data_IF_283629300411
#
_entry.id   IF_283629300411
#
_cell.length_a   1.000
_cell.length_b   1.000
_cell.length_c   1.000
_cell.angle_alpha   90.00
_cell.angle_beta   90.00
_cell.angle_gamma   90.00
#
_symmetry.space_group_name_H-M   'P 1'
#
loop_
_entity.id
_entity.type
_entity.pdbx_description
1 polymer ?
#
# COMPACT_ATOMS: atom_id res chain seq x y z
N UNK A 1 -14.78 55.42 30.88
CA UNK A 1 -15.94 55.08 30.17
C UNK A 1 -15.62 54.40 29.02
N UNK A 2 -15.42 52.85 29.30
CA UNK A 2 -15.14 52.30 27.53
C UNK A 2 -16.54 52.33 26.75
N UNK A 3 -16.49 52.54 25.94
CA UNK A 3 -17.46 52.15 24.50
C UNK A 3 -16.81 50.57 23.78
N UNK A 4 -17.54 49.43 24.24
CA UNK A 4 -17.82 48.31 23.31
C UNK A 4 -17.29 48.31 21.47
N UNK A 5 -16.05 47.65 21.03
CA UNK A 5 -15.71 48.00 19.45
C UNK A 5 -16.13 46.36 19.54
N UNK A 6 -17.07 45.80 19.65
CA UNK A 6 -17.55 44.40 19.07
C UNK A 6 -17.71 44.38 17.35
N UNK A 7 -16.35 44.43 16.77
CA UNK A 7 -16.61 43.58 15.15
C UNK A 7 -16.87 42.06 15.05
N UNK A 8 -18.13 42.80 14.83
CA UNK A 8 -18.71 40.97 14.42
C UNK A 8 -17.84 40.73 12.79
N UNK A 9 -17.11 39.93 12.66
CA UNK A 9 -16.99 39.23 11.87
C UNK A 9 -17.63 38.60 11.30
N UNK A 10 -18.40 38.47 9.77
CA UNK A 10 -19.66 38.27 9.65
C UNK A 10 -18.48 36.73 8.30
N UNK A 11 -18.27 35.25 9.48
CA UNK A 11 -17.60 34.67 8.46
C UNK A 11 -18.29 34.06 6.96
N UNK A 12 -17.36 34.89 5.83
CA UNK A 12 -18.25 34.45 4.64
C UNK A 12 -17.97 33.35 4.73
N UNK A 13 -18.96 32.05 4.96
CA UNK A 13 -19.57 31.08 4.16
C UNK A 13 -19.33 30.96 2.18
N UNK A 14 -18.36 30.05 1.61
CA UNK A 14 -18.00 29.78 0.84
C UNK A 14 -19.20 29.17 0.11
N UNK A 15 -20.00 29.48 -0.67
CA UNK A 15 -20.70 28.90 -1.42
C UNK A 15 -20.65 27.62 -1.62
N UNK A 16 -21.52 26.38 -1.82
CA UNK A 16 -21.40 25.22 -2.15
C UNK A 16 -21.25 25.18 -3.69
N UNK A 17 -20.29 24.62 -4.16
CA UNK A 17 -19.99 24.70 -6.32
C UNK A 17 -21.73 24.57 -6.50
N UNK A 18 -22.29 25.12 -6.86
CA UNK A 18 -23.88 24.71 -7.75
C UNK A 18 -23.02 23.96 -9.12
N UNK A 19 -23.57 22.70 -9.21
CA UNK A 19 -23.44 21.92 -10.56
C UNK A 19 -24.49 22.36 -11.28
N UNK A 20 -24.08 22.75 -12.63
CA UNK A 20 -24.48 22.81 -14.00
C UNK A 20 -25.89 21.98 -13.55
N UNK A 21 -26.96 22.30 -14.67
CA UNK A 21 -28.01 21.08 -15.20
C UNK A 21 -26.69 19.81 -15.63
N UNK A 22 -26.18 20.47 -16.95
CA UNK A 22 -25.63 19.11 -17.39
C UNK A 22 -24.48 18.15 -16.65
N UNK A 23 -23.82 19.15 -15.66
CA UNK A 23 -22.56 18.12 -15.00
C UNK A 23 -24.19 17.13 -13.96
N UNK A 24 -25.07 17.79 -13.14
CA UNK A 24 -25.73 16.95 -12.45
C UNK A 24 -26.38 15.41 -12.94
N UNK A 25 -26.80 15.85 -14.52
CA UNK A 25 -26.89 14.90 -15.91
C UNK A 25 -25.89 13.61 -15.69
N UNK A 26 -25.10 14.12 -16.12
CA UNK A 26 -23.45 13.44 -15.91
C UNK A 26 -23.19 12.31 -14.70
N UNK A 27 -23.68 13.05 -13.20
CA UNK A 27 -23.47 12.58 -12.20
C UNK A 27 -24.44 11.54 -11.81
N UNK A 28 -25.68 12.08 -12.10
CA UNK A 28 -26.63 10.93 -12.13
C UNK A 28 -26.55 9.89 -12.85
N UNK A 29 -25.97 10.04 -14.03
CA UNK A 29 -26.14 8.97 -15.08
C UNK A 29 -25.03 7.86 -14.60
N UNK A 30 -23.94 8.37 -14.06
CA UNK A 30 -23.08 7.66 -13.54
C UNK A 30 -23.00 6.94 -12.19
N UNK A 31 -23.93 7.48 -11.47
CA UNK A 31 -23.99 7.03 -10.35
C UNK A 31 -25.41 6.03 -10.59
N UNK A 32 -26.19 5.82 -11.39
CA UNK A 32 -27.14 4.92 -11.85
C UNK A 32 -26.30 3.62 -12.24
N UNK A 33 -25.23 3.69 -13.24
CA UNK A 33 -24.34 2.77 -13.48
C UNK A 33 -23.42 2.25 -12.28
N UNK A 34 -23.25 2.73 -11.54
CA UNK A 34 -22.51 2.19 -10.13
C UNK A 34 -23.23 0.87 -9.63
N UNK A 35 -24.42 1.88 -9.05
CA UNK A 35 -25.66 1.01 -8.52
C UNK A 35 -25.74 -0.23 -9.74
N UNK A 36 -26.12 -0.19 -10.82
CA UNK A 36 -26.07 -1.26 -11.13
C UNK A 36 -25.52 -2.34 -11.85
N UNK A 37 -24.11 -1.84 -11.43
CA UNK A 37 -22.51 -2.66 -11.59
C UNK A 37 -22.66 -3.49 -10.23
N UNK A 38 -23.32 -2.93 -8.96
CA UNK A 38 -23.13 -3.07 -8.17
C UNK A 38 -23.97 -4.75 -7.77
N UNK A 39 -25.35 -4.10 -8.02
CA UNK A 39 -26.54 -5.14 -8.47
C UNK A 39 -26.52 -6.33 -9.03
N UNK A 40 -25.47 -6.36 -9.99
CA UNK A 40 -25.56 -7.63 -10.77
C UNK A 40 -23.82 -8.19 -10.44
N UNK A 41 -23.35 -7.39 -9.55
CA UNK A 41 -21.75 -7.73 -9.42
C UNK A 41 -21.01 -7.94 -10.10
N UNK A 42 -20.85 -6.65 -11.06
CA UNK A 42 -20.07 -6.68 -12.67
C UNK A 42 -18.75 -6.08 -11.92
N UNK A 43 -17.82 -6.51 -11.43
CA UNK A 43 -16.58 -6.02 -10.66
C UNK A 43 -15.78 -5.38 -11.63
N UNK A 44 -15.98 -5.80 -13.06
CA UNK A 44 -14.87 -5.07 -14.00
C UNK A 44 -15.95 -3.68 -14.61
N UNK A 45 -17.09 -3.66 -14.61
CA UNK A 45 -17.54 -2.35 -14.33
C UNK A 45 -17.33 -1.45 -13.26
N UNK A 46 -17.45 -1.94 -12.39
CA UNK A 46 -17.25 -1.30 -11.38
C UNK A 46 -15.89 -0.54 -11.43
N UNK A 47 -14.88 -1.19 -11.90
CA UNK A 47 -13.30 -1.00 -12.00
C UNK A 47 -12.96 0.33 -12.91
N UNK A 48 -13.76 -0.04 -13.97
CA UNK A 48 -13.63 1.27 -15.09
C UNK A 48 -14.07 2.31 -14.57
N UNK A 49 -15.76 2.16 -14.14
CA UNK A 49 -15.80 3.20 -13.40
C UNK A 49 -15.47 3.96 -12.56
N UNK A 50 -14.64 2.91 -11.39
CA UNK A 50 -13.73 3.91 -10.46
C UNK A 50 -12.67 4.37 -11.17
N UNK A 51 -12.04 3.97 -12.35
CA UNK A 51 -10.43 4.61 -12.63
C UNK A 51 -11.05 5.91 -13.55
N UNK A 52 -12.13 5.85 -14.04
CA UNK A 52 -13.16 6.77 -14.77
C UNK A 52 -13.08 8.21 -14.21
N UNK A 53 -13.31 9.52 -14.97
CA UNK A 53 -13.28 10.85 -14.09
C UNK A 53 -14.08 10.97 -13.03
N UNK A 54 -13.62 11.33 -12.05
CA UNK A 54 -14.32 11.70 -10.59
C UNK A 54 -14.88 10.36 -9.93
N UNK A 55 -14.35 9.38 -10.51
CA UNK A 55 -14.19 8.03 -9.72
C UNK A 55 -15.60 7.74 -9.20
N UNK A 56 -15.96 7.02 -8.21
CA UNK A 56 -16.70 6.75 -7.62
C UNK A 56 -18.15 7.76 -7.18
N UNK A 57 -17.99 8.96 -7.16
CA UNK A 57 -18.57 10.17 -6.67
C UNK A 57 -19.17 10.59 -5.20
N UNK A 58 -18.87 9.56 -4.52
CA UNK A 58 -19.61 9.44 -3.64
C UNK A 58 -19.21 8.63 -2.31
N UNK A 59 -19.10 8.98 -0.95
CA UNK A 59 -18.96 7.91 -0.18
C UNK A 59 -20.38 7.04 0.01
N UNK A 60 -21.23 7.45 -0.53
CA UNK A 60 -22.48 6.46 -0.24
C UNK A 60 -22.23 5.55 -1.29
N UNK A 61 -21.70 5.78 -2.82
CA UNK A 61 -21.23 4.98 -3.68
C UNK A 61 -20.14 3.92 -3.44
N UNK A 62 -19.34 4.57 -2.62
CA UNK A 62 -18.22 3.92 -2.03
C UNK A 62 -18.34 2.70 -0.99
N UNK A 63 -19.31 2.83 -0.50
CA UNK A 63 -19.94 1.91 0.54
C UNK A 63 -20.59 0.60 -0.05
N UNK A 64 -21.02 0.69 -1.20
CA UNK A 64 -21.57 0.02 -2.32
C UNK A 64 -20.73 -0.63 -2.55
N UNK A 65 -19.66 -0.15 -2.90
CA UNK A 65 -18.50 -0.80 -4.61
C UNK A 65 -17.52 -1.28 -3.40
N UNK A 66 -16.78 -0.55 -2.46
CA UNK A 66 -15.45 -1.05 -2.54
C UNK A 66 -15.34 -2.67 -1.96
N UNK A 67 -16.53 -2.67 -1.50
CA UNK A 67 -16.46 -4.63 -0.97
C UNK A 67 -16.26 -4.78 -1.81
N UNK A 68 -16.96 -4.73 -3.03
CA UNK A 68 -16.44 -5.74 -4.36
C UNK A 68 -15.24 -5.84 -4.78
N UNK A 69 -14.59 -4.00 -4.82
CA UNK A 69 -13.47 -4.14 -5.18
C UNK A 69 -12.51 -5.06 -4.52
N UNK A 70 -12.56 -4.49 -3.31
CA UNK A 70 -11.68 -5.88 -2.37
C UNK A 70 -12.06 -7.55 -2.09
N UNK A 71 -12.55 -7.63 -2.98
CA UNK A 71 -13.25 -9.28 -2.79
C UNK A 71 -13.77 -9.81 -1.77
N UNK A 72 -15.02 -8.72 -1.11
CA UNK A 72 -15.83 -9.10 -0.14
C UNK A 72 -17.46 -9.09 0.10
N UNK A 73 -17.91 -10.45 -0.18
CA UNK A 73 -19.48 -9.68 0.04
C UNK A 73 -19.50 -9.25 0.99
N UNK A 74 -20.58 -7.81 0.59
CA UNK A 74 -21.17 -6.93 1.70
C UNK A 74 -21.98 -7.67 2.69
N UNK A 75 -21.62 -8.00 3.76
CA UNK A 75 -22.71 -8.46 4.89
C UNK A 75 -23.77 -7.88 4.71
N UNK A 76 -25.06 -8.29 4.17
CA UNK A 76 -26.44 -8.06 4.08
C UNK A 76 -26.50 -8.70 5.26
N UNK A 77 -26.83 -7.49 6.45
CA UNK A 77 -27.64 -7.93 7.42
C UNK A 77 -28.39 -9.09 7.73
N UNK A 78 -27.36 -9.88 8.78
CA UNK A 78 -27.38 -10.71 10.16
C UNK A 78 -27.74 -10.23 11.45
N UNK A 79 -28.59 -9.04 11.99
CA UNK A 79 -28.74 -8.28 12.72
C UNK A 79 -28.86 -9.12 14.34
N UNK A 80 -29.14 -10.31 14.08
CA UNK A 80 -29.44 -10.78 15.60
C UNK A 80 -28.87 -11.42 16.74
N UNK A 81 -27.52 -11.56 15.97
CA UNK A 81 -25.66 -12.32 16.72
C UNK A 81 -24.38 -11.66 16.87
N UNK A 82 -24.57 -10.39 16.54
CA UNK A 82 -23.74 -9.46 16.24
C UNK A 82 -22.50 -8.84 17.46
N UNK A 83 -23.34 -8.31 18.51
CA UNK A 83 -22.50 -7.90 19.96
C UNK A 83 -21.36 -8.45 20.41
N UNK A 84 -21.81 -9.84 20.60
CA UNK A 84 -20.57 -10.78 21.14
C UNK A 84 -19.58 -11.10 19.94
N UNK A 85 -19.72 -11.43 18.78
CA UNK A 85 -19.08 -11.65 17.75
C UNK A 85 -18.36 -10.57 17.19
N UNK A 86 -18.94 -9.36 17.38
CA UNK A 86 -18.04 -7.69 16.86
C UNK A 86 -16.98 -7.69 17.98
N UNK A 87 -17.23 -7.64 19.57
CA UNK A 87 -16.24 -7.35 20.75
C UNK A 87 -15.38 -8.83 20.61
N UNK A 88 -15.76 -9.98 19.66
CA UNK A 88 -14.97 -10.78 19.94
C UNK A 88 -13.29 -10.72 19.96
N UNK A 89 -12.77 -9.89 19.21
CA UNK A 89 -11.18 -9.55 19.86
C UNK A 89 -10.77 -9.07 20.43
N UNK A 90 -11.36 -8.57 21.53
CA UNK A 90 -11.41 -7.79 22.44
C UNK A 90 -10.42 -8.95 23.40
N UNK A 91 -10.75 -10.25 23.54
CA UNK A 91 -10.52 -11.29 24.17
C UNK A 91 -9.26 -12.32 23.65
N UNK A 92 -8.50 -11.40 21.81
CA UNK A 92 -7.68 -12.09 21.75
C UNK A 92 -6.46 -11.18 22.47
N UNK A 93 -5.11 -12.51 22.18
CA UNK A 93 -3.87 -11.62 22.78
C UNK A 93 -3.62 -10.26 22.66
N UNK A 94 -2.93 -9.90 23.30
CA UNK A 94 -2.31 -8.40 22.98
C UNK A 94 -1.40 -8.35 21.65
N UNK A 95 -1.56 -7.17 20.64
CA UNK A 95 -0.32 -7.52 19.43
C UNK A 95 0.28 -6.86 20.04
N UNK A 96 1.90 -7.00 19.39
CA UNK A 96 2.85 -6.47 20.09
C UNK A 96 2.85 -4.85 19.55
N UNK A 97 2.15 -4.40 18.66
CA UNK A 97 2.45 -3.02 18.12
C UNK A 97 0.87 -2.08 18.77
N UNK A 98 -0.07 -2.69 19.66
CA UNK A 98 -0.83 -1.61 19.70
C UNK A 98 -0.27 -0.12 20.75
N UNK A 99 0.86 0.12 21.16
CA UNK A 99 1.49 0.91 21.45
C UNK A 99 1.54 1.96 20.46
N UNK A 100 2.30 1.64 19.57
CA UNK A 100 2.33 2.34 18.52
C UNK A 100 1.46 2.64 17.79
N UNK A 101 0.22 1.88 18.06
CA UNK A 101 -0.95 2.66 17.33
C UNK A 101 -1.54 3.58 17.78
N UNK A 102 -1.43 3.57 19.12
CA UNK A 102 -1.97 4.88 19.64
C UNK A 102 -1.44 5.89 19.97
N UNK A 103 -0.30 5.91 19.69
CA UNK A 103 0.61 7.19 19.63
C UNK A 103 0.37 7.80 18.29
N UNK A 104 -0.05 6.80 17.20
CA UNK A 104 -0.05 7.47 15.81
C UNK A 104 -1.16 8.05 15.40
N UNK A 105 -2.67 7.28 16.12
CA UNK A 105 -3.96 8.01 16.20
C UNK A 105 -4.14 8.79 17.12
N UNK A 106 -2.98 9.35 17.96
CA UNK A 106 -3.49 10.67 18.76
C UNK A 106 -3.43 11.26 18.09
N UNK A 107 -2.17 11.96 16.89
CA UNK A 107 -2.04 12.32 16.03
C UNK A 107 -2.50 12.03 14.91
N UNK A 108 -4.06 11.67 14.60
CA UNK A 108 -5.16 11.78 13.41
C UNK A 108 -6.01 12.08 13.06
N UNK A 109 -6.49 12.62 12.32
CA UNK A 109 -7.73 13.76 11.89
C UNK A 109 -7.49 14.87 12.12
N UNK A 110 -6.10 15.50 11.92
CA UNK A 110 -5.41 16.74 11.64
C UNK A 110 -6.46 17.57 10.84
N UNK A 111 -5.99 17.01 9.52
CA UNK A 111 -6.33 17.66 8.35
C UNK A 111 -7.90 17.63 8.11
N UNK A 112 -8.37 16.85 8.15
CA UNK A 112 -10.20 15.65 7.88
C UNK A 112 -10.20 15.39 9.42
N UNK A 113 -12.05 15.03 8.67
CA UNK A 113 -12.89 16.04 8.56
C UNK A 113 -12.92 17.19 8.51
N UNK A 114 -13.18 17.97 8.66
CA UNK A 114 -13.54 20.15 8.78
C UNK A 114 -14.73 20.00 10.09
N UNK A 115 -14.93 20.34 10.97
CA UNK A 115 -15.88 21.32 11.73
C UNK A 115 -16.44 19.82 12.37
N UNK A 116 -15.87 19.40 13.66
CA UNK A 116 -15.40 18.76 14.07
C UNK A 116 -15.87 19.06 15.76
N UNK A 117 -16.21 18.81 16.48
CA UNK A 117 -16.50 18.73 17.58
C UNK A 117 -15.23 18.00 18.44
N UNK A 118 -14.25 18.52 19.19
CA UNK A 118 -13.04 18.11 19.86
C UNK A 118 -14.12 16.48 20.62
N UNK A 119 -15.06 15.91 21.26
CA UNK A 119 -15.38 15.21 21.28
C UNK A 119 -16.19 13.95 20.54
N UNK A 120 -16.49 14.46 18.68
CA UNK A 120 -16.18 13.76 17.89
C UNK A 120 -15.04 12.94 17.01
N UNK A 121 -14.22 14.31 17.50
CA UNK A 121 -12.66 13.33 16.88
C UNK A 121 -12.01 13.08 17.64
N UNK A 122 -12.22 12.71 19.16
CA UNK A 122 -11.94 12.07 20.21
C UNK A 122 -12.24 10.22 19.71
N UNK A 123 -13.98 10.66 19.70
CA UNK A 123 -14.58 9.24 19.28
C UNK A 123 -14.45 8.26 17.85
N UNK A 124 -13.84 9.30 16.76
CA UNK A 124 -13.08 9.04 15.66
C UNK A 124 -11.58 8.36 16.08
N UNK A 125 -11.15 9.07 16.99
CA UNK A 125 -9.37 8.40 17.38
C UNK A 125 -9.81 6.98 18.22
N UNK A 126 -10.90 6.80 18.96
CA UNK A 126 -11.38 5.95 19.45
C UNK A 126 -11.62 4.27 18.52
N UNK A 127 -12.76 4.80 17.62
CA UNK A 127 -12.94 4.50 16.86
C UNK A 127 -11.98 3.68 15.59
N UNK A 128 -10.90 4.43 15.36
CA UNK A 128 -9.88 3.82 14.52
C UNK A 128 -8.42 3.31 15.38
N UNK A 129 -8.73 3.51 16.33
CA UNK A 129 -7.58 2.69 17.58
C UNK A 129 -8.32 1.05 17.72
N UNK A 130 -9.51 0.64 17.66
CA UNK A 130 -10.14 -0.09 17.55
C UNK A 130 -10.29 -0.89 16.73
N UNK A 131 -10.59 -0.08 15.43
CA UNK A 131 -10.15 -0.85 14.02
C UNK A 131 -9.01 -1.63 13.58
N UNK A 132 -7.97 -0.68 14.13
CA UNK A 132 -6.81 -0.85 13.59
C UNK A 132 -5.93 -1.98 14.72
N UNK A 133 -6.65 -2.39 16.02
CA UNK A 133 -6.13 -3.15 17.08
C UNK A 133 -7.01 -4.38 16.40
N UNK A 134 -8.13 -4.39 16.27
CA UNK A 134 -8.71 -5.34 15.99
C UNK A 134 -8.18 -6.61 15.01
N UNK A 135 -7.97 -5.06 13.71
CA UNK A 135 -7.51 -5.70 12.32
C UNK A 135 -5.84 -7.12 13.05
N UNK A 136 -5.48 -6.51 13.78
CA UNK A 136 -4.12 -6.74 14.14
C UNK A 136 -4.00 -7.92 15.25
N UNK A 137 -5.14 -8.06 16.56
CA UNK A 137 -5.02 -9.12 16.74
C UNK A 137 -5.85 -10.31 16.42
N UNK A 138 -6.79 -9.98 15.16
CA UNK A 138 -7.14 -10.85 14.26
C UNK A 138 -5.97 -11.67 13.39
N UNK A 139 -5.08 -10.85 12.72
CA UNK A 139 -4.11 -11.14 11.98
C UNK A 139 -2.66 -10.90 12.59
N UNK A 140 -2.26 -11.42 13.42
CA UNK A 140 -0.91 -10.78 14.50
C UNK A 140 0.31 -11.66 13.50
N UNK A 141 0.38 -11.94 12.62
CA UNK A 141 1.18 -11.70 11.56
C UNK A 141 1.77 -10.76 11.23
N UNK A 142 0.90 -10.08 10.88
CA UNK A 142 0.99 -8.52 10.11
C UNK A 142 1.98 -7.85 11.48
N UNK A 143 3.09 -7.01 10.84
CA UNK A 143 3.51 -5.49 11.39
C UNK A 143 2.79 -4.11 11.51
N UNK A 144 2.49 -3.52 12.18
CA UNK A 144 1.97 -2.28 12.35
C UNK A 144 3.33 -1.57 11.52
N UNK A 145 3.02 -0.68 11.02
CA UNK A 145 4.13 0.83 10.07
C UNK A 145 3.49 2.01 10.65
N UNK A 146 4.14 3.09 10.83
CA UNK A 146 4.20 4.31 11.04
C UNK A 146 3.40 5.27 9.71
N UNK A 147 2.30 5.18 9.96
CA UNK A 147 1.36 5.88 8.68
C UNK A 147 0.38 4.87 8.43
N UNK A 148 0.18 3.68 8.60
CA UNK A 148 -0.82 2.93 8.44
C UNK A 148 -2.25 3.17 9.00
N UNK A 149 -2.55 3.95 9.94
CA UNK A 149 -3.27 4.77 10.22
C UNK A 149 -4.05 5.69 9.42
N UNK A 150 -3.36 6.44 8.32
CA UNK A 150 -3.81 7.38 7.72
C UNK A 150 -4.53 6.66 6.62
N UNK A 151 -4.50 5.79 6.09
CA UNK A 151 -4.72 4.55 5.43
C UNK A 151 -5.97 4.25 6.09
N UNK A 152 -6.08 3.85 7.57
CA UNK A 152 -7.30 3.11 7.97
C UNK A 152 -8.18 4.38 8.20
N UNK A 153 -7.80 5.19 8.59
CA UNK A 153 -8.58 6.94 8.80
C UNK A 153 -10.21 7.00 7.80
N UNK A 154 -9.43 6.67 6.53
CA UNK A 154 -9.95 6.58 5.24
C UNK A 154 -11.16 5.98 5.55
N UNK A 155 -11.08 4.70 5.43
CA UNK A 155 -12.01 3.40 5.42
C UNK A 155 -12.57 3.50 6.69
N UNK A 156 -12.33 4.38 8.02
CA UNK A 156 -12.92 4.14 9.08
C UNK A 156 -14.70 5.62 8.38
N UNK A 157 -14.15 6.43 7.81
CA UNK A 157 -14.64 8.04 7.38
C UNK A 157 -15.72 7.44 5.93
N UNK A 158 -15.43 6.43 5.07
CA UNK A 158 -15.88 5.94 4.33
C UNK A 158 -16.86 4.70 4.47
N UNK A 159 -16.47 3.62 5.08
CA UNK A 159 -17.18 2.47 5.02
C UNK A 159 -18.19 2.47 6.77
N UNK A 160 -19.36 1.91 6.56
CA UNK A 160 -20.45 1.59 8.51
C UNK A 160 -19.32 0.61 8.57
N UNK A 161 -20.04 0.71 10.08
CA UNK A 161 -18.76 -0.08 11.08
C UNK A 161 -18.51 -1.87 10.78
N UNK A 162 -19.61 -2.38 9.93
CA UNK A 162 -19.71 -3.14 9.90
C UNK A 162 -18.71 -4.18 9.41
N UNK A 163 -18.62 -3.21 7.87
CA UNK A 163 -17.15 -3.49 7.21
C UNK A 163 -15.98 -3.15 7.38
N UNK A 164 -15.65 -2.60 8.02
CA UNK A 164 -14.43 -1.71 8.27
C UNK A 164 -13.07 -2.83 8.70
N UNK A 165 -13.15 -3.54 9.31
CA UNK A 165 -12.66 -4.28 9.92
C UNK A 165 -12.22 -5.50 9.02
N UNK A 166 -13.28 -5.72 7.79
CA UNK A 166 -12.63 -6.91 7.27
C UNK A 166 -12.41 -6.44 5.56
N UNK A 167 -12.63 -5.14 5.20
CA UNK A 167 -11.95 -4.30 4.71
C UNK A 167 -10.18 -4.10 4.78
N UNK A 168 -10.40 -3.42 5.74
CA UNK A 168 -9.21 -3.09 5.90
C UNK A 168 -8.48 -4.07 6.27
N UNK A 169 -8.38 -5.61 6.60
CA UNK A 169 -7.69 -6.54 6.56
C UNK A 169 -7.65 -7.14 5.38
N UNK A 170 -8.28 -7.50 4.51
CA UNK A 170 -8.11 -7.77 2.85
C UNK A 170 -7.23 -6.69 2.26
N UNK A 171 -7.27 -5.57 2.57
CA UNK A 171 -6.47 -4.64 2.27
C UNK A 171 -4.96 -4.61 2.55
N UNK A 172 -4.91 -4.84 3.95
CA UNK A 172 -3.56 -5.26 4.79
C UNK A 172 -2.71 -6.53 3.79
N UNK A 173 -4.16 -7.50 4.39
CA UNK A 173 -3.10 -8.69 3.68
C UNK A 173 -2.68 -9.24 2.08
N UNK A 174 -3.24 -8.43 1.26
CA UNK A 174 -4.22 -9.07 0.10
C UNK A 174 -2.97 -7.61 -1.41
N UNK A 175 -3.41 -6.39 -0.35
CA UNK A 175 -2.55 -5.09 -1.33
C UNK A 175 -1.36 -4.46 -0.84
N UNK A 176 -1.36 -3.96 0.54
CA UNK A 176 -0.22 -3.52 1.10
C UNK A 176 0.47 -4.66 1.80
N UNK A 177 0.90 -5.96 1.81
CA UNK A 177 1.03 -6.78 3.26
C UNK A 177 2.31 -6.64 3.02
N UNK A 178 3.50 -6.16 1.61
CA UNK A 178 4.34 -5.65 1.81
C UNK A 178 5.16 -4.94 2.75
N UNK A 179 4.55 -3.91 2.69
CA UNK A 179 4.67 -3.14 3.68
C UNK A 179 4.57 -3.62 5.29
N UNK A 180 3.84 -4.16 5.56
CA UNK A 180 3.74 -4.70 7.08
C UNK A 180 4.30 -6.25 7.47
N UNK A 181 5.41 -6.14 6.62
CA UNK A 181 6.27 -7.52 6.88
C UNK A 181 7.17 -6.80 7.91
N UNK A 182 7.90 -8.13 8.86
CA UNK A 182 8.80 -7.53 9.93
C UNK A 182 9.69 -6.26 9.30
N UNK A 183 10.39 -6.35 7.99
CA UNK A 183 11.45 -4.98 7.88
C UNK A 183 10.81 -4.15 6.91
N UNK A 184 11.37 -3.08 6.36
CA UNK A 184 10.86 -2.16 5.09
C UNK A 184 11.47 -2.60 4.32
N UNK A 185 12.25 -3.73 3.85
CA UNK A 185 13.57 -4.14 2.58
C UNK A 185 11.69 -4.39 1.23
N UNK A 186 11.14 -5.34 1.68
CA UNK A 186 10.25 -5.29 0.58
C UNK A 186 9.34 -3.45 -0.09
N UNK A 187 9.17 -2.89 1.02
CA UNK A 187 8.37 -1.80 0.74
C UNK A 187 9.86 -0.70 -0.44
N UNK A 188 10.96 -0.89 0.24
CA UNK A 188 12.43 -0.23 -0.22
C UNK A 188 12.26 -1.24 -1.59
N UNK A 189 12.34 -2.07 -1.88
CA UNK A 189 12.35 -2.75 -3.08
C UNK A 189 11.36 -2.12 -4.46
N UNK A 190 9.97 -2.39 -4.10
CA UNK A 190 9.04 -1.77 -4.85
C UNK A 190 9.61 -0.29 -5.30
N UNK A 191 9.80 0.63 -4.53
CA UNK A 191 10.44 2.22 -4.83
C UNK A 191 11.52 1.88 -6.09
N UNK A 192 12.36 0.69 -5.70
CA UNK A 192 13.16 0.84 -6.97
C UNK A 192 12.61 0.66 -8.35
N UNK A 193 11.62 0.52 -8.49
CA UNK A 193 11.07 0.46 -9.90
C UNK A 193 10.81 2.08 -10.45
N UNK A 194 10.52 2.98 -9.77
CA UNK A 194 10.62 4.21 -9.68
C UNK A 194 11.63 4.45 -10.86
N UNK A 195 13.33 4.49 -10.62
CA UNK A 195 14.17 4.48 -11.40
C UNK A 195 14.69 3.72 -12.91
N UNK A 196 13.56 2.90 -12.96
CA UNK A 196 13.23 1.56 -13.94
C UNK A 196 12.55 2.09 -15.12
N UNK A 197 10.90 2.82 -14.16
CA UNK A 197 10.12 3.25 -15.09
C UNK A 197 10.57 4.29 -15.90
N UNK A 198 11.68 5.28 -15.06
CA UNK A 198 11.75 6.79 -15.54
C UNK A 198 13.16 6.05 -16.71
N UNK A 199 13.78 5.22 -16.57
CA UNK A 199 14.88 4.84 -17.79
C UNK A 199 14.33 4.08 -19.19
N UNK A 200 13.31 3.41 -18.64
CA UNK A 200 11.99 3.39 -19.86
C UNK A 200 11.61 4.58 -20.78
N UNK A 201 11.29 5.52 -19.78
CA UNK A 201 10.79 6.65 -20.78
C UNK A 201 11.32 7.83 -20.78
N UNK A 202 12.18 8.75 -20.01
CA UNK A 202 13.26 9.80 -19.78
C UNK A 202 14.37 9.36 -19.09
N UNK A 203 15.68 8.61 -20.52
CA UNK A 203 16.82 8.48 -19.96
C UNK A 203 17.81 9.42 -19.54
N UNK A 204 17.14 10.80 -20.01
CA UNK A 204 18.12 12.12 -19.56
C UNK A 204 17.23 12.11 -17.79
N UNK A 205 16.21 12.25 -17.66
CA UNK A 205 15.66 12.48 -16.47
C UNK A 205 16.49 11.26 -15.38
N UNK A 206 15.85 10.33 -15.46
CA UNK A 206 16.88 9.08 -14.77
C UNK A 206 18.38 9.15 -14.28
N UNK A 207 19.42 9.69 -15.74
CA UNK A 207 20.57 10.18 -15.51
C UNK A 207 20.86 10.96 -14.45
N UNK A 208 20.01 12.45 -14.39
CA UNK A 208 19.97 12.96 -13.76
C UNK A 208 19.68 12.77 -12.19
N UNK A 209 18.69 12.15 -11.80
CA UNK A 209 18.36 11.52 -10.82
C UNK A 209 19.37 10.15 -10.01
N UNK A 210 20.39 9.69 -10.60
CA UNK A 210 21.04 8.62 -10.30
C UNK A 210 21.99 8.64 -9.02
N UNK A 211 22.08 9.71 -8.53
CA UNK A 211 22.95 9.78 -7.18
C UNK A 211 21.72 9.75 -6.29
N UNK A 212 20.34 10.04 -6.47
CA UNK A 212 19.14 9.89 -5.01
C UNK A 212 18.49 8.66 -5.24
N UNK A 213 18.37 8.74 -4.08
CA UNK A 213 17.92 7.14 -4.06
C UNK A 213 16.36 7.31 -3.55
N UNK A 214 15.75 6.38 -4.32
CA UNK A 214 14.17 6.68 -4.33
C UNK A 214 13.44 6.76 -2.84
N UNK A 215 13.96 6.81 -2.18
CA UNK A 215 13.03 6.94 -0.91
C UNK A 215 12.22 8.78 -0.32
N UNK A 216 12.51 9.25 -1.25
CA UNK A 216 11.21 10.29 -1.49
C UNK A 216 10.17 10.06 -1.33
N UNK A 217 9.92 8.84 -2.53
CA UNK A 217 8.86 8.34 -2.35
C UNK A 217 8.15 7.89 -1.65
N UNK A 218 8.44 6.99 -0.34
CA UNK A 218 8.39 6.18 0.61
C UNK A 218 7.07 6.51 1.39
N UNK A 219 6.83 7.90 1.67
CA UNK A 219 5.90 8.24 2.29
C UNK A 219 4.66 8.25 1.39
N UNK A 220 4.50 8.55 0.47
CA UNK A 220 3.10 8.62 -0.10
C UNK A 220 2.97 6.96 -0.93
N UNK A 221 3.81 6.04 -1.07
CA UNK A 221 3.59 5.28 -1.62
C UNK A 221 2.77 3.99 -0.41
N UNK A 222 3.47 4.37 0.56
CA UNK A 222 3.45 3.43 2.03
C UNK A 222 1.87 3.62 3.01
N UNK A 223 2.15 5.23 2.16
CA UNK A 223 0.66 5.92 2.89
C UNK A 223 -0.52 5.63 1.95
N UNK A 224 -0.43 5.14 1.05
CA UNK A 224 -1.81 5.61 -0.36
C UNK A 224 -1.78 7.00 -0.55
N UNK A 225 -0.69 8.15 0.17
CA UNK A 225 -0.88 9.24 -0.40
C UNK A 225 -1.81 9.78 0.55
N UNK A 226 -2.21 9.55 1.20
CA UNK A 226 -3.50 10.16 2.49
C UNK A 226 -2.45 10.76 3.35
N UNK A 227 -1.25 10.51 3.39
CA UNK A 227 -0.40 11.72 4.63
C UNK A 227 0.18 12.61 3.70
N UNK A 228 0.23 12.96 2.30
CA UNK A 228 0.92 13.59 1.50
C UNK A 228 -0.56 14.65 1.36
N UNK A 229 -1.66 14.38 1.15
CA UNK A 229 -2.87 15.25 0.45
C UNK A 229 -3.79 16.12 1.49
N UNK A 230 -3.85 16.84 1.66
CA UNK A 230 -5.00 17.37 3.23
C UNK A 230 -6.51 17.07 2.39
N UNK A 231 -7.26 17.29 1.44
CA UNK A 231 -8.83 17.64 1.17
C UNK A 231 -8.46 15.94 0.66
N UNK A 232 -9.82 15.77 1.71
CA UNK A 232 -10.36 14.13 1.64
C UNK A 232 -11.22 14.00 0.37
N UNK A 233 -11.51 14.62 -0.30
CA UNK A 233 -12.24 14.62 -1.35
C UNK A 233 -11.13 13.64 -2.43
N UNK A 234 -10.09 14.37 -2.52
CA UNK A 234 -8.85 13.91 -3.63
C UNK A 234 -8.49 12.10 -3.16
N UNK A 235 -8.41 12.72 -1.88
CA UNK A 235 -7.75 11.00 -1.31
C UNK A 235 -8.61 9.84 -1.36
N UNK A 236 -10.25 9.79 -1.23
CA UNK A 236 -11.54 9.08 -1.52
C UNK A 236 -11.17 8.96 -3.00
N UNK A 237 -11.07 10.33 -3.79
CA UNK A 237 -10.81 10.19 -5.25
C UNK A 237 -9.58 9.04 -5.82
N UNK A 238 -8.56 9.00 -5.20
CA UNK A 238 -7.54 7.92 -4.96
C UNK A 238 -7.71 6.66 -4.62
N UNK A 239 -8.20 6.63 -3.48
CA UNK A 239 -8.65 5.24 -3.33
C UNK A 239 -9.39 4.95 -3.73
N UNK A 240 -10.25 4.89 -5.00
CA UNK A 240 -11.32 4.53 -6.04
C UNK A 240 -10.53 4.31 -7.11
N UNK A 241 -9.52 4.64 -7.50
CA UNK A 241 -8.42 4.04 -8.33
C UNK A 241 -7.61 2.96 -7.98
N UNK A 242 -7.11 3.31 -6.71
CA UNK A 242 -5.58 1.86 -6.27
C UNK A 242 -6.76 1.10 -5.73
N UNK A 243 -7.75 0.82 -5.23
CA UNK A 243 -8.69 -0.38 -5.17
C UNK A 243 -9.12 -1.12 -6.60
N UNK A 244 -9.37 -0.10 -7.45
CA UNK A 244 -9.50 -0.55 -8.21
C UNK A 244 -8.28 -1.48 -9.81
N UNK A 245 -7.35 -0.88 -9.41
CA UNK A 245 -5.87 -1.16 -10.37
C UNK A 245 -5.28 -2.05 -9.13
N UNK A 246 -3.96 -2.31 -10.20
CA UNK A 246 -3.02 -3.37 -9.42
C UNK A 246 -2.42 -2.55 -8.81
N UNK A 247 -1.73 -3.30 -7.47
CA UNK A 247 -0.93 -2.55 -6.43
C UNK A 247 0.42 -1.71 -7.12
N UNK A 248 1.04 -2.10 -8.58
CA UNK A 248 2.12 -1.71 -8.53
C UNK A 248 1.32 -0.16 -8.94
N UNK A 249 0.36 0.00 -9.30
CA UNK A 249 -0.03 1.40 -9.74
C UNK A 249 0.15 2.45 -9.18
N UNK A 250 0.25 2.26 -7.42
CA UNK A 250 0.86 3.34 -6.57
C UNK A 250 2.13 4.20 -6.98
N UNK A 251 3.29 2.95 -7.50
CA UNK A 251 4.62 3.50 -7.83
C UNK A 251 4.49 3.49 -9.20
N UNK A 252 3.81 3.84 -9.71
CA UNK A 252 3.62 4.17 -11.33
C UNK A 252 3.26 5.57 -11.32
N UNK A 253 2.31 6.04 -10.02
CA UNK A 253 1.73 7.22 -9.74
C UNK A 253 2.87 8.09 -9.45
N UNK A 254 3.61 7.66 -8.68
CA UNK A 254 4.89 8.17 -7.96
C UNK A 254 5.63 8.73 -9.07
N UNK A 255 6.28 7.75 -10.18
CA UNK A 255 7.15 7.98 -11.33
C UNK A 255 6.54 9.02 -12.36
N UNK A 256 5.21 8.65 -12.55
CA UNK A 256 4.48 9.73 -13.16
C UNK A 256 4.44 11.37 -12.02
N UNK A 257 4.47 11.39 -11.22
CA UNK A 257 4.58 12.43 -10.54
C UNK A 257 5.94 13.12 -10.95
N UNK A 258 7.44 12.55 -10.86
CA UNK A 258 8.47 12.66 -11.52
C UNK A 258 8.91 13.24 -12.63
N UNK A 259 8.13 12.67 -13.53
CA UNK A 259 8.13 12.71 -15.16
C UNK A 259 7.16 14.04 -15.18
N UNK A 260 6.02 14.16 -14.50
CA UNK A 260 5.68 15.93 -14.34
C UNK A 260 6.48 16.79 -14.53
N UNK A 261 7.47 16.43 -12.95
CA UNK A 261 7.87 17.69 -12.56
C UNK A 261 9.46 17.78 -13.74
N UNK A 262 9.53 17.05 -14.49
CA UNK A 262 10.89 17.34 -15.21
C UNK A 262 11.81 18.24 -15.45
N UNK A 263 11.10 19.19 -15.71
CA UNK A 263 11.71 20.48 -16.07
C UNK A 263 11.99 21.32 -14.47
N UNK A 264 11.47 21.28 -13.46
CA UNK A 264 11.91 21.80 -12.59
C UNK A 264 13.09 21.03 -11.67
N UNK A 265 12.73 19.69 -12.14
CA UNK A 265 14.11 18.97 -11.72
C UNK A 265 15.36 19.04 -12.47
N UNK A 266 15.11 19.56 -13.56
CA UNK A 266 16.47 20.12 -14.21
C UNK A 266 16.85 21.35 -14.01
N UNK A 267 16.38 22.16 -13.53
CA UNK A 267 16.52 23.85 -12.64
C UNK A 267 17.35 23.29 -11.72
N UNK A 268 17.74 22.21 -11.03
CA UNK A 268 18.44 21.73 -9.84
C UNK A 268 19.67 20.60 -10.11
N UNK A 269 20.96 21.58 -10.48
CA UNK A 269 22.13 20.24 -10.78
C UNK A 269 21.83 19.24 -10.34
N UNK A 270 22.40 17.96 -11.17
CA UNK A 270 22.62 16.77 -10.96
C UNK A 270 23.59 16.44 -9.60
N UNK A 271 24.31 16.99 -9.15
CA UNK A 271 25.13 16.59 -8.19
C UNK A 271 24.83 16.99 -6.79
N UNK A 272 23.58 17.96 -6.57
CA UNK A 272 22.76 18.03 -5.57
C UNK A 272 21.75 17.01 -5.33
N UNK A 273 21.95 16.04 -5.12
CA UNK A 273 21.13 14.91 -4.69
C UNK A 273 19.92 15.51 -3.54
N UNK A 274 20.58 15.71 -2.35
CA UNK A 274 19.91 16.64 -1.20
C UNK A 274 18.89 17.17 -1.37
N UNK A 275 18.92 18.21 -2.73
CA UNK A 275 17.90 19.15 -2.63
C UNK A 275 16.93 18.56 -3.88
N UNK A 276 17.20 17.77 -4.81
CA UNK A 276 16.61 16.66 -5.49
C UNK A 276 15.39 15.70 -4.63
N UNK A 277 16.04 15.24 -3.38
CA UNK A 277 15.57 14.61 -3.31
C UNK A 277 14.38 15.58 -1.49
N UNK A 278 14.35 16.73 -1.56
CA UNK A 278 14.24 17.50 -0.79
C UNK A 278 12.94 18.07 -1.61
N UNK A 279 12.72 18.29 -2.72
CA UNK A 279 11.87 18.39 -3.95
C UNK A 279 10.78 17.57 -4.03
N UNK A 280 11.46 16.80 -4.46
CA UNK A 280 10.79 15.22 -4.54
C UNK A 280 10.15 14.20 -3.46
N UNK A 281 10.52 14.95 -2.31
CA UNK A 281 9.46 14.71 -1.22
C UNK A 281 8.12 15.17 -0.68
N UNK A 282 7.90 16.32 -2.00
CA UNK A 282 6.74 17.13 -2.11
C UNK A 282 5.88 16.75 -3.04
N UNK A 283 4.88 16.48 -2.46
CA UNK A 283 4.02 16.40 -3.63
C UNK A 283 3.96 17.61 -4.77
N UNK A 284 3.55 17.69 -5.90
CA UNK A 284 3.13 19.36 -6.91
C UNK A 284 2.12 19.71 -6.04
N UNK A 285 2.14 21.52 -6.10
CA UNK A 285 0.57 22.22 -5.69
C UNK A 285 0.50 23.12 -6.22
N UNK A 286 -0.52 23.37 -7.60
CA UNK A 286 -1.62 22.32 -7.12
C UNK A 286 -1.36 20.98 -7.63
N UNK A 287 -2.22 19.59 -7.54
CA UNK A 287 -2.05 18.30 -8.27
C UNK A 287 -3.02 18.28 -8.63
N UNK A 288 -3.37 18.42 -10.16
CA UNK A 288 -4.12 18.04 -11.05
C UNK A 288 -4.46 16.36 -11.19
N UNK A 289 -4.87 15.98 -10.07
CA UNK A 289 -5.42 14.22 -9.56
C UNK A 289 -5.65 13.93 -10.85
N UNK A 290 -6.82 14.47 -11.83
CA UNK A 290 -7.33 13.34 -12.73
C UNK A 290 -6.54 13.54 -14.21
N UNK A 291 -5.86 14.62 -14.22
CA UNK A 291 -5.02 14.37 -15.58
C UNK A 291 -3.60 13.33 -14.85
N UNK A 292 -3.30 13.24 -13.35
CA UNK A 292 -2.09 12.00 -12.87
C UNK A 292 -2.46 11.04 -13.11
N UNK A 293 -3.93 10.71 -12.81
CA UNK A 293 -4.34 9.27 -12.99
C UNK A 293 -4.49 8.99 -14.12
N UNK A 294 -5.01 9.81 -15.36
CA UNK A 294 -5.00 8.84 -17.10
C UNK A 294 -3.48 9.33 -17.09
N UNK A 295 -3.01 10.14 -16.53
CA UNK A 295 -1.25 9.45 -17.61
C UNK A 295 -0.20 8.58 -16.71
N UNK A 296 -0.77 8.20 -15.68
CA UNK A 296 -0.07 6.58 -14.63
C UNK A 296 -0.94 6.07 -15.53
N UNK A 297 -2.52 5.67 -15.77
CA UNK A 297 -3.07 4.86 -16.74
C UNK A 297 -2.01 4.57 -18.19
N UNK A 298 -1.63 5.47 -18.41
CA UNK A 298 -1.01 5.40 -20.20
C UNK A 298 0.30 4.91 -19.90
N UNK A 299 1.05 5.54 -18.73
CA UNK A 299 2.48 5.29 -18.81
C UNK A 299 2.38 4.08 -17.78
N UNK A 300 1.50 3.19 -17.50
CA UNK A 300 1.29 1.74 -16.69
C UNK A 300 1.17 0.99 -17.79
N UNK A 301 -0.11 0.88 -19.07
CA UNK A 301 -0.40 0.29 -19.85
C UNK A 301 1.05 0.76 -21.27
N UNK A 302 1.78 1.19 -21.42
CA UNK A 302 3.19 1.33 -22.19
C UNK A 302 3.88 0.79 -21.98
N UNK A 303 4.45 0.78 -20.65
CA UNK A 303 5.90 0.21 -19.75
C UNK A 303 4.94 -0.45 -18.62
N UNK A 304 4.27 -1.83 -18.85
CA UNK A 304 3.77 -2.71 -17.78
C UNK A 304 5.13 -2.83 -16.88
N UNK A 305 4.59 -3.54 -16.05
CA UNK A 305 5.74 -4.09 -14.83
C UNK A 305 6.89 -5.29 -15.07
N UNK A 306 5.93 -5.84 -16.14
CA UNK A 306 6.76 -7.28 -16.54
C UNK A 306 8.08 -6.39 -17.51
N UNK A 307 7.79 -5.29 -18.52
CA UNK A 307 9.19 -5.23 -18.95
C UNK A 307 9.80 -4.51 -18.70
N UNK A 308 9.65 -3.81 -17.27
CA UNK A 308 10.94 -3.50 -16.43
C UNK A 308 12.12 -4.10 -15.83
N UNK A 309 13.29 -4.24 -16.14
CA UNK A 309 14.04 -4.73 -15.83
C UNK A 309 14.19 -5.42 -14.37
N UNK A 310 13.62 -4.73 -13.59
CA UNK A 310 13.71 -5.18 -11.88
C UNK A 310 12.84 -5.30 -11.31
N UNK A 311 11.69 -5.73 -12.40
CA UNK A 311 10.62 -6.58 -12.34
C UNK A 311 10.42 -7.80 -11.62
N UNK A 312 12.10 -8.43 -12.29
CA UNK A 312 12.47 -9.83 -11.80
C UNK A 312 12.96 -9.80 -10.26
N UNK A 313 13.54 -8.82 -10.02
CA UNK A 313 13.99 -8.92 -8.67
C UNK A 313 13.11 -8.65 -7.74
N UNK A 314 11.64 -7.94 -7.79
CA UNK A 314 10.27 -8.26 -6.77
C UNK A 314 10.39 -9.82 -6.58
N UNK A 315 10.13 -9.95 -5.08
CA UNK A 315 9.66 -11.26 -4.78
C UNK A 315 8.03 -11.54 -5.55
N UNK A 316 8.24 -13.44 -6.00
CA UNK A 316 7.30 -13.31 -6.30
C UNK A 316 5.81 -13.78 -5.30
N UNK A 317 6.17 -13.75 -4.41
CA UNK A 317 5.51 -13.40 -3.59
C UNK A 317 4.82 -12.06 -3.01
N UNK A 318 5.58 -10.95 -3.46
CA UNK A 318 4.63 -9.58 -3.47
C UNK A 318 3.76 -9.46 -3.88
N UNK A 319 3.23 -8.67 -3.07
CA UNK A 319 1.68 -7.93 -3.34
C UNK A 319 1.57 -7.29 -4.61
N UNK A 320 2.65 -7.09 -5.88
CA UNK A 320 2.81 -6.36 -6.40
C UNK A 320 2.24 -7.50 -7.58
N UNK A 321 3.06 -8.77 -7.48
CA UNK A 321 2.86 -9.83 -7.95
C UNK A 321 1.59 -10.97 -8.11
N UNK A 322 1.18 -10.79 -6.58
CA UNK A 322 0.04 -11.28 -6.01
C UNK A 322 -1.45 -10.89 -6.20
N UNK A 323 -1.03 -9.62 -6.40
CA UNK A 323 -2.34 -9.03 -6.71
C UNK A 323 -1.77 -7.33 -7.79
N UNK A 324 -1.44 -8.78 -9.28
CA UNK A 324 -1.45 -8.14 -10.26
C UNK A 324 -2.11 -8.16 -11.11
N UNK A 325 -3.44 -8.98 -10.71
CA UNK A 325 -4.56 -8.83 -11.89
C UNK A 325 -5.76 -8.96 -10.95
N UNK A 326 -6.88 -8.00 -11.66
CA UNK A 326 -8.04 -8.03 -11.26
C UNK A 326 -8.61 -9.35 -10.64
N UNK A 327 -8.97 -10.38 -11.33
CA UNK A 327 -9.48 -11.09 -10.27
C UNK A 327 -8.52 -12.43 -9.38
N UNK A 328 -7.39 -11.97 -9.35
CA UNK A 328 -6.44 -12.76 -8.21
C UNK A 328 -7.01 -12.21 -6.89
N UNK A 329 -7.23 -10.87 -6.67
CA UNK A 329 -7.26 -10.53 -5.04
C UNK A 329 -8.68 -10.78 -4.42
N UNK A 330 -9.86 -11.08 -6.33
CA UNK A 330 -11.69 -11.22 -5.63
C UNK A 330 -12.03 -12.45 -5.05
N UNK A 331 -10.62 -13.71 -5.45
CA UNK A 331 -10.46 -14.67 -5.62
C UNK A 331 -9.73 -15.64 -4.29
N UNK A 332 -8.75 -14.51 -3.96
CA UNK A 332 -7.53 -14.38 -2.20
C UNK A 332 -8.47 -14.55 -1.34
N UNK A 333 -8.25 -15.45 -0.19
CA UNK A 333 -8.07 -15.42 0.95
C UNK A 333 -7.65 -14.68 1.95
N UNK A 334 -7.97 -14.62 3.06
CA UNK A 334 -6.40 -13.97 4.05
C UNK A 334 -5.71 -14.66 4.37
N UNK A 335 -6.04 -16.28 4.52
CA UNK A 335 -4.89 -17.45 4.95
C UNK A 335 -4.14 -17.08 3.21
N UNK A 336 -4.34 -17.11 2.09
CA UNK A 336 -3.44 -16.88 0.90
C UNK A 336 -2.72 -15.67 1.29
N UNK A 337 -2.93 -14.89 1.78
CA UNK A 337 -1.86 -13.16 2.50
C UNK A 337 -1.03 -13.90 3.52
N UNK A 338 -1.21 -14.64 4.38
CA UNK A 338 -0.54 -14.92 5.39
C UNK A 338 0.50 -16.10 4.55
N UNK A 339 0.06 -17.08 3.87
CA UNK A 339 0.89 -17.69 3.31
C UNK A 339 1.93 -16.92 2.30
N UNK A 340 1.49 -16.12 1.70
CA UNK A 340 2.74 -15.26 0.73
C UNK A 340 3.45 -14.48 1.93
N UNK A 341 2.83 -13.76 2.81
CA UNK A 341 3.55 -12.94 3.64
C UNK A 341 4.98 -14.13 4.51
N UNK A 342 4.66 -14.88 4.72
CA UNK A 342 5.52 -16.05 5.65
C UNK A 342 6.37 -16.70 4.51
N UNK A 343 6.09 -16.77 3.25
CA UNK A 343 7.09 -17.16 2.18
C UNK A 343 7.85 -15.93 2.06
N UNK A 344 7.47 -14.65 2.27
CA UNK A 344 8.34 -13.52 1.71
C UNK A 344 8.97 -13.20 2.68
N UNK A 345 9.09 -13.39 3.84
CA UNK A 345 9.62 -13.37 5.48
C UNK A 345 10.63 -14.19 5.17
N UNK A 346 10.26 -15.29 4.72
CA UNK A 346 11.67 -16.53 4.53
C UNK A 346 12.38 -16.26 3.56
N UNK A 347 12.33 -15.78 2.31
CA UNK A 347 12.91 -14.93 1.30
C UNK A 347 13.98 -13.90 1.63
N UNK A 348 13.29 -12.89 2.71
CA UNK A 348 14.02 -12.16 3.28
C UNK A 348 15.50 -12.77 4.30
N UNK A 349 14.72 -13.53 4.68
CA UNK A 349 15.96 -14.38 5.97
C UNK A 349 17.02 -15.09 5.35
N UNK A 350 16.78 -15.34 4.42
CA UNK A 350 17.48 -16.63 3.42
C UNK A 350 18.55 -15.27 2.56
N UNK A 351 18.08 -13.97 2.12
CA UNK A 351 19.00 -13.31 1.73
C UNK A 351 19.46 -12.70 2.60
N UNK A 352 19.25 -12.35 3.70
CA UNK A 352 20.18 -11.85 4.94
C UNK A 352 21.55 -12.66 5.53
N UNK A 353 20.99 -14.08 5.55
CA UNK A 353 21.53 -15.21 5.83
C UNK A 353 22.72 -15.56 4.95
N UNK A 354 22.66 -14.98 3.28
CA UNK A 354 23.48 -15.35 2.42
C UNK A 354 24.16 -14.27 2.96
N UNK A 355 24.08 -12.85 2.88
CA UNK A 355 24.76 -11.75 2.91
C UNK A 355 25.92 -11.79 3.57
N UNK A 356 24.95 -12.41 4.83
CA UNK A 356 26.43 -12.23 6.50
C UNK A 356 27.16 -13.72 5.63
N UNK A 357 27.09 -14.85 5.07
CA UNK A 357 28.36 -15.70 4.47
C UNK A 357 29.28 -15.30 3.65
N UNK A 358 28.80 -14.14 2.48
CA UNK A 358 29.40 -13.39 1.89
C UNK A 358 30.32 -12.53 2.51
N UNK A 359 29.93 -11.65 3.38
CA UNK A 359 30.35 -10.58 4.30
C UNK A 359 31.85 -11.73 4.91
N UNK A 360 31.64 -12.96 5.80
CA UNK A 360 32.18 -13.27 6.45
C UNK A 360 33.38 -14.09 5.30
N UNK A 361 33.03 -14.54 4.13
CA UNK A 361 33.90 -15.42 2.83
C UNK A 361 34.57 -13.99 2.91
N UNK A 362 33.97 -12.64 2.60
CA UNK A 362 34.90 -11.87 1.72
C UNK A 362 36.13 -10.73 3.24
N UNK A 363 35.59 -11.22 4.29
CA UNK A 363 36.73 -11.30 5.13
C UNK A 363 37.98 -12.16 5.50
N UNK A 364 37.66 -13.32 5.06
CA UNK A 364 38.38 -14.32 5.66
C UNK A 364 39.11 -14.94 3.98
N UNK A 365 38.98 -14.43 2.82
CA UNK A 365 39.15 -14.83 1.54
C UNK A 365 40.86 -14.52 1.65
N UNK A 366 41.58 -13.62 2.05
CA UNK A 366 43.30 -13.30 2.40
C UNK A 366 44.01 -13.59 3.38
N UNK A 367 42.88 -13.98 4.46
CA UNK A 367 44.24 -14.83 5.68
C UNK A 367 43.88 -16.41 5.44
N UNK A 368 42.97 -16.82 4.60
CA UNK A 368 42.58 -18.45 4.56
C UNK A 368 43.22 -18.69 3.14
N UNK A 369 44.42 -19.69 2.90
CA UNK A 369 44.76 -20.47 1.92
C UNK A 369 43.37 -20.70 1.10
N UNK A 370 43.46 -20.55 -0.27
CA UNK A 370 42.37 -21.88 -1.67
C UNK A 370 42.01 -22.69 -0.40
N UNK A 371 42.45 -23.97 0.14
CA UNK A 371 41.78 -25.12 1.12
C UNK A 371 40.85 -24.36 1.65
N UNK A 372 41.49 -23.75 2.90
CA UNK A 372 40.70 -22.56 4.10
C UNK A 372 39.45 -22.20 4.03
N UNK A 373 39.52 -21.68 2.46
CA UNK A 373 38.08 -20.96 2.13
C UNK A 373 36.86 -21.92 1.26
N UNK A 374 37.28 -22.46 0.76
CA UNK A 374 36.98 -23.73 0.28
C UNK A 374 36.30 -24.69 1.27
N UNK A 375 36.57 -24.92 2.39
CA UNK A 375 36.59 -25.53 3.84
C UNK A 375 35.46 -24.57 4.22
N UNK A 376 35.47 -23.28 4.77
CA UNK A 376 34.78 -22.44 5.44
C UNK A 376 33.67 -22.56 4.75
N UNK A 377 33.58 -22.14 2.81
CA UNK A 377 32.18 -22.05 2.17
C UNK A 377 31.64 -23.14 2.90
N UNK A 378 32.09 -24.35 2.55
CA UNK A 378 31.01 -25.47 2.39
C UNK A 378 30.47 -26.02 3.99
N UNK A 379 30.96 -25.76 4.80
CA UNK A 379 30.47 -25.69 6.59
C UNK A 379 29.54 -24.60 6.41
N UNK A 380 29.73 -23.01 6.26
CA UNK A 380 28.45 -22.05 6.11
C UNK A 380 27.39 -22.73 5.52
N UNK A 381 27.80 -23.23 3.87
CA UNK A 381 26.46 -23.66 3.23
C UNK A 381 25.53 -24.89 3.94
N UNK A 382 26.58 -25.97 4.20
CA UNK A 382 25.72 -26.63 5.40
C UNK A 382 24.92 -26.01 6.26
N UNK A 383 25.36 -25.38 7.03
CA UNK A 383 24.78 -24.97 7.93
C UNK A 383 24.01 -24.22 7.65
N UNK A 384 23.95 -23.40 6.63
CA UNK A 384 21.98 -22.21 6.05
C UNK A 384 21.11 -23.65 5.30
N UNK A 385 21.80 -25.00 5.25
CA UNK A 385 20.88 -25.84 4.55
C UNK A 385 20.19 -26.53 5.40
N UNK A 386 21.09 -26.98 6.86
CA UNK A 386 20.58 -27.57 7.89
C UNK A 386 19.78 -26.65 8.58
N UNK A 387 19.73 -25.60 9.21
CA UNK A 387 18.63 -24.50 9.49
C UNK A 387 17.12 -24.51 8.99
N UNK A 388 17.65 -24.47 7.78
CA UNK A 388 16.19 -24.88 6.34
C UNK A 388 15.31 -26.24 6.65
N UNK A 389 14.38 -26.15 7.47
CA UNK A 389 13.63 -27.72 7.38
C UNK A 389 13.25 -28.45 6.31
N UNK A 390 12.90 -29.51 6.32
CA UNK A 390 12.69 -30.46 4.93
C UNK A 390 11.93 -29.75 4.15
N UNK A 391 12.04 -29.30 3.02
CA UNK A 391 11.24 -29.69 1.79
C UNK A 391 11.56 -30.24 0.61
N UNK A 392 10.41 -31.54 1.26
CA UNK A 392 10.74 -32.77 -0.04
C UNK A 392 10.62 -33.17 -1.08
N UNK A 393 11.36 -32.31 -2.04
CA UNK A 393 11.66 -32.42 -3.58
C UNK A 393 12.90 -32.96 -4.11
N UNK A 394 13.68 -32.39 -3.38
CA UNK A 394 15.36 -32.60 -3.92
C UNK A 394 15.52 -33.96 -3.04
N UNK A 395 15.04 -34.32 -2.10
CA UNK A 395 15.91 -35.53 -1.48
C UNK A 395 15.07 -37.03 -2.06
N UNK A 396 14.01 -37.02 -3.00
CA UNK A 396 13.57 -38.12 -3.91
C UNK A 396 14.31 -38.28 -4.77
N UNK A 397 14.61 -37.17 -5.33
CA UNK A 397 15.76 -37.44 -6.89
C UNK A 397 17.09 -38.05 -6.49
N UNK A 398 17.39 -37.73 -5.36
CA UNK A 398 19.36 -38.13 -5.19
C UNK A 398 18.97 -39.56 -4.75
N UNK A 399 17.69 -40.16 -4.32
CA UNK A 399 17.71 -41.57 -3.84
C UNK A 399 17.84 -42.68 -4.60
N UNK A 400 16.99 -42.00 -5.64
CA UNK A 400 16.82 -43.20 -7.11
C UNK A 400 17.43 -43.29 -7.96
N UNK A 401 18.93 -42.10 -7.41
CA UNK A 401 19.63 -42.03 -8.54
C UNK A 401 20.81 -42.74 -7.71
N UNK A 402 20.64 -43.14 -6.20
CA UNK A 402 22.05 -43.65 -5.38
C UNK A 402 21.77 -45.35 -4.96
N UNK A 403 21.13 -45.81 -5.53
CA UNK A 403 20.87 -47.36 -5.41
C UNK A 403 20.59 -47.75 -4.23
N UNK A 404 20.94 -47.02 -2.98
CA UNK A 404 20.63 -47.21 -1.52
C UNK A 404 20.00 -48.02 -0.84
N UNK A 405 19.41 -48.96 -0.29
CA UNK A 405 18.09 -49.75 0.15
C UNK A 405 19.08 -49.30 1.68
N UNK A 406 18.40 -49.15 2.91
CA UNK A 406 19.30 -49.41 4.07
C UNK A 406 18.17 -49.48 5.06
N UNK A 407 17.86 -50.82 6.04
CA UNK A 407 17.11 -51.15 6.41
C UNK A 407 16.68 -50.29 7.71
#
# INVERSE_FOLDING_TARGET
MESDGRATEEDEKKPAISRTSSQQQQYNAKAAKVLEACKWKDVHTLRALATSEGGLLSDDLRRQTWPFLLGYPSQDDDVESETEKRESWKRLPKHRDEDQVQLDVNRSFIYYPHDQSMKDLDRRKEELSDLITEVLRRHPYLCYFQGYHDICQVFLLVLGHSDRSAAVARLSALRIRDFMLPTLAPALAQLRLIPAILYAVDPKLYNHLSQTQPFFALSGTLTMYAHDIQEYGDIARLFDVFLAREAAFSVYMFAQIVIQRSDELFETPADEPEMLHSILSKLPKPLDLEALIQNTAKLFEKYPPEKLRLWRSISNSSVLKTARWEDQTVNQTLEDGEMFFNKQVRELEWADRRDMVIKVVWKYRRPAGTIGLAVLVGVLSFWIRKSSGPSGVLGAFWRQWTGYRGH
#
